data_IF_886950804154
#
_entry.id   IF_886950804154
#
_cell.length_a   1.000
_cell.length_b   1.000
_cell.length_c   1.000
_cell.angle_alpha   90.00
_cell.angle_beta   90.00
_cell.angle_gamma   90.00
#
_symmetry.space_group_name_H-M   'P 1'
#
loop_
_entity.id
_entity.type
_entity.pdbx_description
1 polymer ?
#
# COMPACT_ATOMS: atom_id res chain seq x y z
N UNK A 1 10.89 -3.90 17.37
CA UNK A 1 10.74 -2.66 16.17
C UNK A 1 9.97 -3.36 15.38
N UNK A 2 9.36 -2.13 14.52
CA UNK A 2 8.77 -2.70 13.15
C UNK A 2 9.68 -2.84 12.25
N UNK A 3 9.90 -3.56 11.21
CA UNK A 3 9.97 -3.37 10.22
C UNK A 3 9.74 -2.84 9.03
N UNK A 4 10.20 -2.01 8.08
CA UNK A 4 9.37 -1.24 6.84
C UNK A 4 8.16 -2.17 6.55
N UNK A 5 6.95 -0.94 6.19
CA UNK A 5 5.60 -2.05 5.50
C UNK A 5 6.23 -1.58 4.18
N UNK A 6 5.85 -2.92 2.85
CA UNK A 6 5.88 -2.34 1.23
C UNK A 6 4.28 -2.12 0.74
N UNK A 7 4.47 -1.35 -0.54
CA UNK A 7 3.34 -1.79 -1.05
C UNK A 7 4.08 -2.34 -2.42
N UNK A 8 2.70 -3.11 -3.37
CA UNK A 8 3.47 -3.95 -4.42
C UNK A 8 2.61 -3.97 -5.41
N UNK A 9 3.09 -4.11 -6.85
CA UNK A 9 2.10 -4.11 -7.72
C UNK A 9 2.30 -5.54 -9.00
N UNK A 10 1.78 -5.79 -10.13
CA UNK A 10 2.79 -6.30 -10.91
C UNK A 10 3.66 -5.69 -11.58
N UNK A 11 4.19 -4.53 -11.42
CA UNK A 11 5.54 -4.40 -11.93
C UNK A 11 6.30 -4.75 -10.97
N UNK A 12 6.36 -5.17 -9.63
CA UNK A 12 7.56 -6.04 -9.05
C UNK A 12 7.08 -7.36 -9.13
N UNK A 13 7.80 -8.27 -10.42
CA UNK A 13 7.42 -9.32 -10.68
C UNK A 13 7.70 -10.63 -9.36
N UNK A 14 6.77 -11.73 -9.09
CA UNK A 14 6.71 -12.82 -8.09
C UNK A 14 7.86 -13.38 -8.51
N UNK A 15 7.99 -14.00 -9.96
CA UNK A 15 9.56 -14.63 -10.08
C UNK A 15 10.77 -14.32 -9.44
N UNK A 16 10.38 -12.88 -9.30
CA UNK A 16 12.12 -12.34 -8.55
C UNK A 16 12.11 -11.76 -7.46
N UNK A 17 10.69 -12.42 -6.67
CA UNK A 17 10.93 -11.89 -5.37
C UNK A 17 10.93 -13.40 -4.46
N UNK A 18 12.26 -13.47 -3.81
CA UNK A 18 12.27 -13.90 -2.85
C UNK A 18 11.71 -14.15 -1.55
N UNK A 19 10.08 -14.46 -1.52
CA UNK A 19 9.19 -14.28 -0.38
C UNK A 19 9.32 -14.88 1.05
N UNK A 20 9.92 -15.59 0.93
CA UNK A 20 11.01 -16.34 2.10
C UNK A 20 12.14 -15.53 2.71
N UNK A 21 12.93 -14.97 2.16
CA UNK A 21 13.67 -13.50 2.41
C UNK A 21 12.76 -12.52 2.70
N UNK A 22 12.04 -11.99 1.84
CA UNK A 22 11.41 -10.81 2.24
C UNK A 22 10.62 -10.42 3.06
N UNK A 23 9.62 -11.63 3.12
CA UNK A 23 8.93 -12.14 4.42
C UNK A 23 9.44 -11.38 6.16
N UNK A 24 10.55 -11.54 5.97
CA UNK A 24 11.39 -11.49 7.14
C UNK A 24 11.97 -10.28 7.80
N UNK A 25 11.88 -9.26 6.60
CA UNK A 25 12.10 -7.74 6.43
C UNK A 25 11.35 -6.94 6.11
N UNK A 26 10.01 -7.31 6.56
CA UNK A 26 9.09 -6.18 6.26
C UNK A 26 7.80 -6.61 7.62
N UNK A 27 7.06 -5.82 8.08
CA UNK A 27 5.88 -5.72 9.01
C UNK A 27 4.51 -6.14 8.41
N UNK A 28 4.53 -5.33 7.23
CA UNK A 28 2.67 -6.04 6.12
C UNK A 28 3.23 -5.43 5.35
N UNK A 29 2.16 -5.82 4.17
CA UNK A 29 2.24 -5.29 3.20
C UNK A 29 0.85 -4.83 2.30
N UNK A 30 0.69 -3.89 1.01
CA UNK A 30 -0.41 -3.17 0.64
C UNK A 30 -0.38 -3.95 -0.87
N UNK A 31 -1.30 -4.38 -1.27
CA UNK A 31 -1.06 -5.06 -2.74
C UNK A 31 -2.14 -4.48 -4.01
N UNK A 32 -1.16 -4.02 -4.87
CA UNK A 32 -2.05 -3.50 -5.86
C UNK A 32 -3.27 -4.85 -6.35
N UNK A 33 -4.33 -4.18 -6.56
CA UNK A 33 -5.34 -5.00 -7.23
C UNK A 33 -5.65 -4.59 -8.78
N UNK A 34 -6.23 -3.42 -8.28
CA UNK A 34 -7.10 -2.40 -9.70
C UNK A 34 -6.07 -1.68 -10.19
N UNK A 35 -5.57 -1.52 -11.34
CA UNK A 35 -4.67 -0.59 -12.06
C UNK A 35 -5.07 0.75 -12.57
N UNK A 36 -6.72 0.48 -12.34
CA UNK A 36 -7.43 2.29 -12.78
C UNK A 36 -8.46 1.50 -14.19
N UNK A 37 -9.14 2.51 -14.51
CA UNK A 37 -10.08 1.75 -15.83
C UNK A 37 -9.40 2.22 -17.44
N UNK A 38 -8.45 3.23 -16.92
CA UNK A 38 -7.83 3.72 -18.43
C UNK A 38 -6.67 2.91 -19.12
N UNK A 39 -6.15 1.77 -17.91
CA UNK A 39 -5.41 0.81 -18.50
C UNK A 39 -6.29 0.00 -19.67
N UNK A 40 -5.61 0.50 -21.09
CA UNK A 40 -7.22 -0.18 -22.21
C UNK A 40 -5.86 -1.16 -23.04
N UNK A 41 -4.46 -1.41 -22.38
CA UNK A 41 -3.52 -2.67 -23.31
C UNK A 41 -2.89 -3.53 -22.10
N UNK A 42 -2.68 -4.50 -22.39
CA UNK A 42 -1.84 -5.13 -21.77
C UNK A 42 -0.43 -4.95 -21.39
N UNK A 43 -0.15 -5.03 -20.01
CA UNK A 43 1.30 -5.33 -19.93
C UNK A 43 2.02 -5.91 -18.77
N UNK A 44 3.12 -5.73 -18.56
CA UNK A 44 4.05 -7.09 -17.74
C UNK A 44 2.72 -6.85 -15.98
N UNK A 45 2.10 -5.82 -15.95
CA UNK A 45 1.79 -5.74 -14.39
C UNK A 45 0.35 -5.70 -14.34
N UNK A 46 -0.84 -5.42 -15.34
CA UNK A 46 -2.04 -5.43 -15.55
C UNK A 46 -2.34 -5.40 -16.90
N UNK A 47 -3.20 -6.22 -16.86
CA UNK A 47 -4.33 -6.72 -17.98
C UNK A 47 -4.90 -5.50 -18.74
N UNK A 48 -5.47 -5.03 -20.24
CA UNK A 48 -6.32 -4.30 -20.65
C UNK A 48 -7.37 -4.06 -19.76
N UNK A 49 -8.05 -4.96 -18.69
CA UNK A 49 -9.24 -4.27 -17.55
C UNK A 49 -8.44 -3.51 -16.83
N UNK A 50 -7.91 -3.35 -16.85
CA UNK A 50 -7.41 -2.89 -15.33
C UNK A 50 -6.32 -3.80 -14.52
N UNK A 51 -7.28 -5.22 -14.02
CA UNK A 51 -6.77 -6.07 -13.72
C UNK A 51 -5.37 -6.43 -13.32
N UNK A 52 -4.81 -5.80 -12.00
CA UNK A 52 -2.90 -6.44 -11.69
C UNK A 52 -2.53 -7.87 -11.92
N UNK A 53 -2.17 -8.34 -12.52
CA UNK A 53 -1.50 -9.32 -12.92
C UNK A 53 -1.40 -10.58 -11.64
N UNK A 54 -0.51 -9.83 -10.87
CA UNK A 54 0.25 -10.42 -9.75
C UNK A 54 -0.43 -10.36 -8.10
N UNK A 55 -1.33 -9.41 -7.99
CA UNK A 55 -2.23 -9.52 -6.94
C UNK A 55 -2.14 -10.92 -6.13
N UNK A 56 -3.11 -11.79 -6.61
CA UNK A 56 -3.22 -12.97 -6.09
C UNK A 56 -1.73 -13.65 -6.14
N UNK A 57 -0.79 -13.72 -6.49
CA UNK A 57 0.78 -14.47 -5.96
C UNK A 57 1.26 -13.57 -4.68
N UNK A 58 1.49 -12.64 -4.77
CA UNK A 58 1.79 -11.13 -3.85
C UNK A 58 1.02 -11.79 -2.40
N UNK A 59 -0.46 -11.48 -2.53
CA UNK A 59 -0.96 -11.94 -1.42
C UNK A 59 -0.92 -13.52 -1.01
N UNK A 60 -1.24 -14.18 -1.94
CA UNK A 60 -1.17 -15.75 -1.01
C UNK A 60 0.11 -16.08 -0.64
N UNK A 61 1.19 -15.80 -1.36
CA UNK A 61 2.97 -16.07 -0.64
C UNK A 61 2.80 -15.53 0.41
N UNK A 62 2.63 -13.85 0.68
CA UNK A 62 2.57 -13.35 1.98
C UNK A 62 2.28 -13.97 2.68
N UNK A 63 0.58 -14.01 2.81
CA UNK A 63 -0.43 -14.39 4.27
C UNK A 63 0.44 -16.07 4.10
N UNK A 64 0.48 -16.73 3.42
CA UNK A 64 1.79 -18.10 3.83
C UNK A 64 2.59 -18.25 4.71
N UNK A 65 3.39 -16.90 4.73
CA UNK A 65 4.36 -16.43 5.21
C UNK A 65 3.77 -15.60 7.15
N UNK A 66 2.34 -15.67 7.53
CA UNK A 66 1.82 -14.70 8.61
C UNK A 66 2.11 -13.10 8.12
N UNK A 67 2.45 -12.48 6.90
CA UNK A 67 2.61 -11.23 6.42
C UNK A 67 1.21 -10.82 6.24
N UNK A 68 0.77 -9.62 6.94
CA UNK A 68 -0.78 -9.10 7.25
C UNK A 68 -0.79 -8.40 5.97
N UNK A 69 -1.95 -8.46 5.00
CA UNK A 69 -1.81 -7.93 4.34
C UNK A 69 -3.21 -6.88 3.39
N UNK A 70 -3.47 -5.43 3.47
CA UNK A 70 -4.13 -4.48 2.78
C UNK A 70 -4.14 -4.68 1.39
N UNK A 71 -4.67 -3.95 0.76
CA UNK A 71 -4.73 -3.94 -0.54
C UNK A 71 -5.03 -2.69 -1.33
N UNK A 72 -5.02 -2.26 -2.38
CA UNK A 72 -5.33 -0.82 -3.05
C UNK A 72 -5.73 -1.11 -4.48
N UNK A 73 -6.37 0.42 -5.20
CA UNK A 73 -7.25 0.14 -6.19
C UNK A 73 -6.24 2.06 -6.50
N UNK A 74 -5.83 2.20 -8.01
CA UNK A 74 -5.36 3.01 -8.47
C UNK A 74 -6.66 3.59 -9.37
N UNK A 75 -7.59 4.90 -8.66
CA UNK A 75 -8.46 5.62 -8.99
C UNK A 75 -8.32 6.04 -10.03
N UNK A 76 -9.03 5.67 -11.20
CA UNK A 76 -8.86 6.72 -12.73
C UNK A 76 -10.55 7.29 -13.28
N UNK A 77 -11.55 6.52 -11.95
CA UNK A 77 -12.77 6.86 -13.19
C UNK A 77 -12.75 8.49 -13.61
N UNK A 78 -13.83 8.67 -14.50
CA UNK A 78 -13.48 10.00 -15.27
C UNK A 78 -15.19 10.67 -14.61
N UNK A 79 -15.89 9.73 -14.17
CA UNK A 79 -17.28 10.20 -13.90
C UNK A 79 -17.50 9.47 -11.93
N UNK A 80 -18.73 9.70 -11.46
CA UNK A 80 -19.20 9.37 -10.18
C UNK A 80 -19.69 7.71 -10.75
N UNK A 81 -20.17 7.56 -11.69
CA UNK A 81 -20.63 6.23 -12.44
C UNK A 81 -19.10 5.19 -12.55
N UNK A 82 -18.29 5.58 -13.10
CA UNK A 82 -16.72 4.47 -13.43
C UNK A 82 -16.12 4.55 -12.16
N UNK A 83 -16.36 5.56 -11.01
CA UNK A 83 -15.76 5.62 -10.13
C UNK A 83 -16.35 4.56 -9.19
N UNK A 84 -17.41 4.65 -8.83
CA UNK A 84 -18.10 3.60 -8.29
C UNK A 84 -17.98 1.89 -9.24
N UNK A 85 -17.83 1.67 -10.36
CA UNK A 85 -17.43 0.58 -11.04
C UNK A 85 -16.38 0.18 -10.72
N UNK A 86 -15.08 1.25 -10.60
CA UNK A 86 -13.48 0.86 -10.36
C UNK A 86 -14.12 -0.04 -9.25
N UNK A 87 -14.93 0.85 -7.69
CA UNK A 87 -14.63 0.33 -6.69
C UNK A 87 -15.16 -1.21 -6.75
N UNK A 88 -16.09 -1.61 -7.73
CA UNK A 88 -16.73 -3.10 -7.73
C UNK A 88 -16.02 -3.69 -8.46
N UNK A 89 -15.15 -3.45 -9.58
CA UNK A 89 -14.01 -4.24 -9.99
C UNK A 89 -13.13 -4.80 -8.51
N UNK A 90 -12.47 -3.51 -8.34
CA UNK A 90 -11.52 -3.52 -6.82
C UNK A 90 -11.95 -4.48 -5.55
N UNK A 91 -12.88 -4.03 -5.74
CA UNK A 91 -13.60 -5.19 -4.34
C UNK A 91 -14.24 -7.00 -4.88
N UNK A 92 -14.30 -6.76 -5.42
CA UNK A 92 -14.67 -7.94 -6.33
C UNK A 92 -13.67 -9.12 -6.42
N UNK A 93 -12.51 -8.60 -6.76
CA UNK A 93 -11.43 -9.42 -7.01
C UNK A 93 -10.48 -9.32 -5.55
N UNK A 94 -10.27 -8.26 -4.74
CA UNK A 94 -10.18 -8.79 -3.05
C UNK A 94 -10.40 -9.10 -2.00
N UNK A 95 -12.01 -8.68 -2.08
CA UNK A 95 -12.33 -9.50 -0.70
C UNK A 95 -12.38 -10.96 -0.63
N UNK A 96 -12.06 -11.92 -1.96
CA UNK A 96 -12.16 -13.35 -1.11
C UNK A 96 -10.77 -13.64 -0.37
N UNK A 97 -9.89 -12.75 -0.16
CA UNK A 97 -8.58 -13.07 0.69
C UNK A 97 -8.86 -12.21 1.60
N UNK A 98 -9.88 -11.11 1.66
CA UNK A 98 -9.72 -11.04 3.37
C UNK A 98 -8.82 -9.91 3.55
N UNK A 99 -8.40 -9.07 3.14
CA UNK A 99 -7.00 -7.69 2.75
C UNK A 99 -7.81 -7.19 4.47
N UNK A 100 -7.09 -6.54 5.07
CA UNK A 100 -6.96 -5.74 6.00
C UNK A 100 -7.37 -4.37 6.03
N UNK A 101 -7.73 -4.01 4.81
CA UNK A 101 -7.75 -2.43 4.61
C UNK A 101 -7.74 -2.53 2.55
N UNK A 102 -8.62 -1.54 2.48
CA UNK A 102 -9.08 -1.20 2.02
C UNK A 102 -8.25 0.55 1.08
N UNK A 103 -7.19 0.49 0.35
CA UNK A 103 -6.62 1.67 0.14
C UNK A 103 -7.34 2.24 -1.24
N UNK A 104 -7.83 3.59 -1.50
CA UNK A 104 -8.03 4.07 -2.83
C UNK A 104 -6.66 4.80 -2.63
N UNK A 105 -6.26 5.06 -3.60
CA UNK A 105 -4.92 5.22 -4.50
C UNK A 105 -5.46 6.64 -5.71
N UNK A 106 -5.00 7.85 -5.15
CA UNK A 106 -5.43 8.79 -5.76
C UNK A 106 -4.14 10.06 -6.10
N UNK A 107 -4.02 10.09 -7.43
CA UNK A 107 -2.84 10.71 -7.95
C UNK A 107 -3.04 11.54 -9.15
N UNK A 108 -3.82 11.75 -9.60
CA UNK A 108 -4.36 12.40 -10.89
C UNK A 108 -5.67 12.93 -11.05
N UNK A 109 -5.72 14.11 -12.02
CA UNK A 109 -7.00 14.66 -11.64
C UNK A 109 -7.86 13.86 -13.43
N UNK A 110 -8.81 13.27 -12.91
CA UNK A 110 -9.84 12.22 -13.83
C UNK A 110 -10.71 12.81 -13.97
N UNK A 111 -11.29 14.15 -12.45
CA UNK A 111 -12.39 14.60 -12.66
C UNK A 111 -12.96 16.21 -12.51
N UNK A 112 -13.71 16.90 -12.76
CA UNK A 112 -13.59 18.35 -11.95
C UNK A 112 -13.59 18.51 -10.94
N UNK A 113 -14.58 17.54 -10.33
CA UNK A 113 -14.61 17.55 -8.92
C UNK A 113 -13.78 16.06 -8.54
N UNK A 114 -12.57 16.14 -8.02
CA UNK A 114 -12.48 14.81 -7.49
C UNK A 114 -12.67 14.27 -6.03
N UNK A 115 -13.25 15.26 -5.33
CA UNK A 115 -13.69 14.40 -3.97
C UNK A 115 -15.16 14.33 -4.24
N UNK A 116 -16.22 14.35 -5.24
CA UNK A 116 -17.03 13.97 -5.13
C UNK A 116 -16.94 12.24 -6.15
N UNK A 117 -16.15 12.10 -7.14
CA UNK A 117 -15.37 10.64 -7.11
C UNK A 117 -15.19 9.98 -6.25
N UNK A 118 -14.22 10.27 -5.62
CA UNK A 118 -13.39 10.02 -4.83
C UNK A 118 -14.14 9.11 -3.36
N UNK A 119 -15.04 10.12 -2.82
CA UNK A 119 -16.06 9.89 -2.00
C UNK A 119 -17.26 8.81 -2.40
N UNK A 120 -17.33 8.72 -3.82
CA UNK A 120 -18.58 8.02 -4.56
C UNK A 120 -17.56 6.62 -4.81
N UNK A 121 -16.05 6.41 -4.89
CA UNK A 121 -15.33 5.16 -4.45
C UNK A 121 -15.56 4.62 -3.43
N UNK A 122 -15.44 5.47 -2.33
CA UNK A 122 -15.14 5.50 -0.91
C UNK A 122 -16.78 4.75 -0.23
N UNK A 123 -17.74 5.38 -0.49
CA UNK A 123 -19.19 4.98 -0.39
C UNK A 123 -19.39 3.61 -1.16
N UNK A 124 -18.87 3.54 -2.35
CA UNK A 124 -19.01 2.03 -3.25
C UNK A 124 -18.22 1.03 -2.05
N UNK A 125 -17.41 1.49 -1.85
CA UNK A 125 -16.47 -0.09 -1.17
C UNK A 125 -17.42 -0.01 0.27
N UNK A 126 -17.61 0.77 1.23
CA UNK A 126 -18.46 0.28 2.15
C UNK A 126 -20.02 -0.15 1.86
N UNK A 127 -20.43 0.07 1.29
CA UNK A 127 -21.82 -0.20 0.56
C UNK A 127 -21.59 -1.97 0.23
N UNK A 128 -20.59 -2.43 -0.30
CA UNK A 128 -20.00 -3.31 -0.90
C UNK A 128 -19.94 -4.66 0.41
N UNK A 129 -19.39 -3.83 1.70
CA UNK A 129 -19.10 -4.67 2.90
C UNK A 129 -17.51 -4.16 3.08
N UNK A 130 -17.01 -3.38 2.52
CA UNK A 130 -15.43 -2.96 3.11
C UNK A 130 -15.41 -2.21 4.18
N UNK A 131 -15.11 -2.91 5.41
CA UNK A 131 -15.06 -2.39 6.82
C UNK A 131 -13.93 -1.20 6.84
N UNK A 132 -12.70 -1.41 6.91
CA UNK A 132 -11.72 -0.50 6.42
C UNK A 132 -11.30 0.18 5.14
N UNK A 133 -11.61 1.57 4.99
CA UNK A 133 -11.54 1.93 3.56
C UNK A 133 -10.47 3.22 4.33
N UNK A 134 -9.31 3.04 3.29
CA UNK A 134 -8.03 4.16 3.57
C UNK A 134 -8.18 4.82 2.19
N UNK A 135 -7.43 6.69 2.30
CA UNK A 135 -7.47 7.01 1.30
C UNK A 135 -5.49 7.26 1.09
N UNK A 136 -5.01 6.79 0.26
CA UNK A 136 -3.79 7.23 0.12
C UNK A 136 -4.28 8.41 -0.90
N UNK A 137 -3.36 9.53 -0.83
CA UNK A 137 -3.06 10.72 -1.30
C UNK A 137 -1.97 11.98 -1.18
N UNK A 138 -1.25 12.50 -2.26
CA UNK A 138 -0.18 13.40 -2.46
C UNK A 138 -1.00 14.82 -0.87
N UNK A 139 0.20 15.29 -0.06
CA UNK A 139 -0.43 16.35 0.52
C UNK A 139 -0.89 17.09 -0.67
N UNK A 140 -0.09 17.63 -1.35
CA UNK A 140 0.05 19.17 -2.48
C UNK A 140 -1.71 18.97 -3.27
N UNK A 141 -2.10 17.32 -3.91
CA UNK A 141 -2.82 17.22 -5.09
C UNK A 141 -3.98 17.04 -3.68
N UNK A 142 -4.29 16.64 -2.59
CA UNK A 142 -5.38 16.90 -1.84
C UNK A 142 -5.51 18.41 -1.51
N UNK A 143 -4.94 19.12 -1.48
CA UNK A 143 -5.15 20.54 -1.53
C UNK A 143 -5.90 21.17 -2.53
N UNK A 144 -5.24 21.05 -3.77
CA UNK A 144 -5.61 21.02 -4.74
C UNK A 144 -6.45 21.33 -5.53
N UNK A 145 -7.21 19.97 -5.12
CA UNK A 145 -8.15 19.36 -5.79
C UNK A 145 -8.75 19.41 -4.49
N UNK A 146 -9.11 19.98 -3.49
CA UNK A 146 -10.25 20.10 -2.47
C UNK A 146 -10.66 18.76 -1.95
N UNK A 147 -9.75 17.54 -2.03
CA UNK A 147 -10.33 16.39 -1.96
C UNK A 147 -10.05 16.20 -0.09
N UNK A 148 -11.57 15.45 0.13
CA UNK A 148 -11.79 15.77 1.38
C UNK A 148 -11.26 14.03 2.36
N UNK A 149 -10.49 14.28 3.61
CA UNK A 149 -10.00 13.20 4.57
C UNK A 149 -11.43 12.54 5.32
N UNK A 150 -12.39 13.47 5.09
CA UNK A 150 -13.57 13.10 5.86
C UNK A 150 -14.05 11.85 5.39
N UNK A 151 -14.49 10.87 6.27
CA UNK A 151 -15.11 9.25 6.23
C UNK A 151 -13.99 8.48 6.11
N UNK A 152 -13.21 8.50 5.88
CA UNK A 152 -11.66 7.37 5.68
C UNK A 152 -11.30 7.47 6.77
N UNK A 153 -11.00 5.98 7.16
CA UNK A 153 -10.57 5.26 8.35
C UNK A 153 -9.41 5.28 8.44
N UNK A 154 -8.74 5.80 7.91
CA UNK A 154 -7.47 5.72 7.39
C UNK A 154 -6.81 7.05 6.31
N UNK A 155 -5.40 7.61 6.20
CA UNK A 155 -5.17 8.50 5.52
C UNK A 155 -3.75 8.05 5.50
N UNK A 156 -3.03 7.63 4.39
CA UNK A 156 -1.85 6.96 3.84
C UNK A 156 -1.23 8.36 2.69
N UNK A 157 0.06 9.06 3.30
CA UNK A 157 0.16 10.11 2.16
C UNK A 157 2.11 9.86 2.45
N UNK A 158 2.23 10.29 0.55
CA UNK A 158 3.61 9.96 0.01
C UNK A 158 4.53 11.32 0.52
N UNK A 159 5.81 11.13 0.88
CA UNK A 159 6.61 12.56 0.95
C UNK A 159 8.54 11.85 1.02
N UNK A 160 8.92 11.66 -0.31
CA UNK A 160 10.20 11.14 -0.40
C UNK A 160 11.27 11.90 -0.29
N UNK A 161 11.55 13.22 -0.19
CA UNK A 161 12.47 13.92 0.23
C UNK A 161 13.39 14.01 -1.18
N UNK A 162 14.65 13.73 -1.38
CA UNK A 162 15.53 13.44 -2.41
C UNK A 162 15.22 11.83 -3.06
N UNK A 163 14.29 11.21 -2.35
CA UNK A 163 13.98 9.78 -2.69
C UNK A 163 14.98 9.33 -3.16
N UNK A 164 15.81 8.76 -2.14
CA UNK A 164 17.27 8.18 -2.23
C UNK A 164 17.47 6.27 -1.39
N UNK A 165 15.69 5.67 -1.05
CA UNK A 165 15.74 4.72 -0.72
C UNK A 165 15.78 4.81 0.80
N UNK A 166 15.79 5.69 1.50
CA UNK A 166 16.17 6.12 3.15
C UNK A 166 15.42 7.14 2.96
N UNK A 167 14.29 7.27 4.82
CA UNK A 167 13.29 8.52 5.48
C UNK A 167 13.93 9.36 5.21
N UNK A 168 13.66 10.35 4.57
CA UNK A 168 14.70 12.08 4.84
C UNK A 168 13.52 12.76 4.66
N UNK A 169 12.66 12.90 4.43
CA UNK A 169 11.19 13.84 4.73
C UNK A 169 10.21 13.61 5.35
N UNK A 170 8.95 14.68 5.83
CA UNK A 170 7.72 14.04 6.07
C UNK A 170 6.84 15.05 5.66
N UNK A 171 5.84 13.95 5.66
CA UNK A 171 4.47 14.85 4.77
C UNK A 171 4.37 16.56 5.10
N UNK A 172 4.76 17.45 4.40
CA UNK A 172 4.15 18.39 4.99
C UNK A 172 2.84 19.30 4.43
N UNK A 173 2.24 18.65 5.85
CA UNK A 173 1.10 18.68 5.90
C UNK A 173 0.63 19.20 6.95
N UNK A 174 -0.86 19.96 7.61
CA UNK A 174 -1.39 19.57 8.83
C UNK A 174 -2.08 18.59 9.15
N UNK A 175 -3.07 17.50 8.11
CA UNK A 175 -3.51 16.80 7.85
C UNK A 175 -3.43 15.33 8.91
N UNK A 176 -4.23 14.70 10.04
CA UNK A 176 -3.88 13.60 10.34
C UNK A 176 -3.43 12.25 9.45
N UNK A 177 -2.30 12.01 9.51
CA UNK A 177 -2.43 10.76 8.72
C UNK A 177 -1.78 9.29 9.69
N UNK A 178 -1.57 8.21 9.16
CA UNK A 178 -1.74 6.86 10.28
C UNK A 178 -0.28 6.47 9.24
N UNK A 179 -0.67 6.72 7.91
CA UNK A 179 0.83 5.85 7.10
C UNK A 179 1.21 7.07 6.19
N UNK A 180 2.77 6.58 5.98
CA UNK A 180 4.15 7.29 5.27
C UNK A 180 4.47 6.81 4.90
N UNK A 181 4.44 6.89 3.10
CA UNK A 181 5.25 6.13 1.85
C UNK A 181 6.70 6.90 1.89
N UNK A 182 7.47 7.02 2.08
CA UNK A 182 8.63 7.36 2.62
C UNK A 182 9.85 7.67 0.92
N UNK A 183 9.60 6.74 0.71
CA UNK A 183 10.64 6.54 -0.81
C UNK A 183 10.20 5.88 -1.78
N UNK A 184 10.31 5.65 -3.07
CA UNK A 184 10.03 4.96 -4.04
C UNK A 184 11.29 3.98 -4.16
N UNK A 185 12.50 4.29 -3.91
CA UNK A 185 13.47 3.95 -4.21
C UNK A 185 14.45 2.59 -3.14
N UNK A 186 13.49 2.12 -2.07
CA UNK A 186 13.87 1.30 -1.08
C UNK A 186 14.70 0.20 -1.42
N UNK A 187 15.52 -0.82 -1.06
CA UNK A 187 16.21 -1.99 -1.38
C UNK A 187 16.05 -2.44 -0.03
N UNK A 188 15.64 -3.74 0.32
CA UNK A 188 14.91 -4.94 0.97
C UNK A 188 15.68 -6.38 1.01
N UNK A 189 16.63 -7.34 1.42
CA UNK A 189 16.75 -8.51 1.52
C UNK A 189 15.49 -9.16 0.69
N UNK A 190 16.00 -9.81 -0.15
CA UNK A 190 14.33 -10.44 -1.12
C UNK A 190 14.07 -10.56 -1.87
N UNK A 191 14.56 -9.21 -2.76
CA UNK A 191 14.32 -8.48 -4.13
C UNK A 191 15.15 -7.61 -4.45
N UNK A 192 16.14 -7.68 -5.99
CA UNK A 192 16.70 -7.14 -6.31
C UNK A 192 16.61 -5.37 -6.63
N UNK A 193 15.11 -5.39 -7.08
CA UNK A 193 15.06 -4.24 -7.35
C UNK A 193 14.07 -3.02 -5.99
N UNK A 194 13.79 -1.84 -6.98
CA UNK A 194 13.67 -0.85 -5.98
C UNK A 194 12.24 -1.73 -5.57
N UNK A 195 11.58 -0.88 -3.96
CA UNK A 195 10.13 -1.25 -3.65
C UNK A 195 10.01 0.30 -3.13
N UNK A 196 8.52 0.19 -2.99
CA UNK A 196 8.00 1.67 -2.55
C UNK A 196 8.39 0.99 -0.30
N UNK A 197 8.70 2.01 0.38
CA UNK A 197 8.64 1.57 1.50
C UNK A 197 7.84 2.73 2.23
N UNK A 198 7.62 2.26 3.34
CA UNK A 198 6.38 2.33 4.39
C UNK A 198 6.51 2.59 5.68
N UNK A 199 6.39 3.54 6.14
CA UNK A 199 6.86 3.67 7.79
C UNK A 199 5.14 4.17 8.51
N UNK A 200 4.87 3.92 9.73
CA UNK A 200 3.70 4.74 10.71
C UNK A 200 4.18 6.00 10.58
N UNK A 201 3.16 6.98 10.64
CA UNK A 201 3.49 8.46 11.14
C UNK A 201 4.42 8.14 12.48
N UNK A 202 4.95 8.95 12.57
CA UNK A 202 6.53 8.87 13.76
C UNK A 202 5.98 9.54 15.18
N UNK A 203 4.87 10.43 14.52
CA UNK A 203 4.05 11.38 15.96
C UNK A 203 2.78 10.28 16.25
N UNK A 204 2.72 9.35 15.96
CA UNK A 204 1.66 8.27 16.40
C UNK A 204 2.28 7.20 17.17
N UNK A 205 1.14 7.04 17.90
CA UNK A 205 1.62 5.72 19.15
C UNK A 205 2.14 4.23 17.96
N UNK A 206 2.86 3.95 17.20
CA UNK A 206 3.24 3.01 16.17
C UNK A 206 2.79 1.54 16.33
N UNK A 207 2.51 1.18 17.75
CA UNK A 207 2.44 -0.43 17.70
C UNK A 207 0.28 -0.44 17.38
N UNK A 208 -0.24 0.71 18.06
CA UNK A 208 -1.80 0.85 18.03
C UNK A 208 -2.18 1.44 16.87
N UNK A 209 -1.41 2.58 15.76
CA UNK A 209 -1.65 2.96 14.74
C UNK A 209 -1.19 1.53 13.88
N UNK A 210 -0.39 0.41 13.83
CA UNK A 210 -0.01 -0.57 12.93
C UNK A 210 -1.21 -1.70 12.87
N UNK A 211 -1.51 -2.27 14.69
CA UNK A 211 -2.69 -2.79 15.00
C UNK A 211 -4.07 -2.29 14.06
N UNK A 212 -4.48 -1.16 14.18
CA UNK A 212 -5.16 -0.37 13.66
C UNK A 212 -5.15 -1.12 11.91
N UNK A 213 -4.08 -1.03 11.27
CA UNK A 213 -4.23 -1.17 9.53
C UNK A 213 -3.95 -2.57 9.36
N UNK A 214 -3.14 -2.85 9.89
CA UNK A 214 -2.92 -4.62 10.26
C UNK A 214 -2.86 -5.42 10.64
N UNK A 215 -3.88 -5.15 11.76
CA UNK A 215 -4.39 -6.53 12.65
C UNK A 215 -3.15 -6.79 13.76
N UNK A 216 -3.42 -7.11 14.77
CA UNK A 216 -2.75 -7.77 16.29
C UNK A 216 -1.28 -8.39 15.79
N UNK A 217 -0.30 -7.45 16.10
CA UNK A 217 1.01 -8.19 16.22
C UNK A 217 0.94 -9.57 16.51
N UNK A 218 1.03 -11.09 16.38
CA UNK A 218 1.52 -12.24 16.78
C UNK A 218 2.62 -12.15 17.69
N UNK A 219 2.55 -12.86 18.79
CA UNK A 219 3.78 -12.79 20.01
C UNK A 219 4.82 -13.51 19.13
N UNK A 220 4.66 -14.57 17.91
CA UNK A 220 5.48 -15.51 17.57
C UNK A 220 6.07 -14.79 16.22
N UNK A 221 5.90 -12.96 15.98
CA UNK A 221 6.63 -12.34 15.39
C UNK A 221 7.90 -11.34 16.07
N UNK A 222 7.63 -11.07 16.73
CA UNK A 222 8.38 -10.34 18.22
C UNK A 222 9.22 -11.30 18.43
N UNK A 223 9.70 -12.57 18.01
CA UNK A 223 10.77 -13.85 18.19
C UNK A 223 11.70 -13.15 16.87
N UNK A 224 12.91 -11.55 17.61
CA UNK A 224 13.74 -12.24 16.75
C UNK A 224 14.98 -13.50 16.41
N UNK A 225 14.11 -13.66 15.20
CA UNK A 225 14.82 -14.85 14.84
C UNK A 225 16.88 -15.08 14.97
N UNK A 226 17.62 -15.53 15.74
CA UNK A 226 18.53 -15.22 16.02
C UNK A 226 19.58 -14.54 14.89
N UNK A 227 19.78 -13.51 14.45
CA UNK A 227 21.08 -13.19 13.87
C UNK A 227 22.10 -14.30 14.01
N UNK A 228 21.98 -15.04 12.62
CA UNK A 228 23.26 -16.09 12.47
C UNK A 228 24.29 -15.21 13.17
N UNK A 229 25.27 -15.52 13.69
CA UNK A 229 26.81 -15.23 14.25
C UNK A 229 27.88 -15.76 13.36
N UNK A 230 27.19 -15.60 11.99
CA UNK A 230 28.85 -15.75 11.39
C UNK A 230 29.27 -14.37 9.88
N UNK A 231 28.68 -13.29 10.00
CA UNK A 231 29.34 -12.34 9.29
C UNK A 231 29.22 -11.52 10.68
N UNK A 232 30.61 -11.49 11.11
CA UNK A 232 31.12 -9.74 12.26
C UNK A 232 32.53 -11.12 12.41
N UNK A 233 33.51 -11.30 11.21
CA UNK A 233 34.97 -11.47 11.54
C UNK A 233 35.65 -11.34 10.16
N UNK A 234 35.16 -9.97 9.72
CA UNK A 234 36.06 -9.36 8.66
C UNK A 234 36.36 -7.78 8.23
N UNK A 235 36.55 -7.25 9.38
CA UNK A 235 37.41 -6.14 9.68
C UNK A 235 37.50 -5.55 11.17
N UNK A 236 38.91 -6.93 11.20
CA UNK A 236 39.87 -6.64 11.83
C UNK A 236 41.02 -7.22 11.84
N UNK A 237 41.31 -6.78 10.24
CA UNK A 237 42.92 -7.02 9.66
C UNK A 237 43.24 -6.03 8.90
#
# INVERSE_FOLDING_TARGET
MLNPIIDLSGWQLPQDIDYDVLSNHISGAIIRVFGGSQISKDSNAASSNGVDKSFKTHIKELKKRDVPVAVYSYAQGTSVKEMKEEARIFYKNASPYKPTYYWIDVEEETMSNMDEGVQAFRAELKRLGAENVGLYIGAYFMLEQEVSTKNFDAVWIPAYGTDSGYYEALPNTEIDYDLHQYTSQGSLPGFDNILDLNQINPDKNKRKTFEKLFGKIKKNQLKTRPLNRQVQLAQLL
#
